data_IF_525053157741
#
_entry.id   IF_525053157741
#
_cell.length_a   1.000
_cell.length_b   1.000
_cell.length_c   1.000
_cell.angle_alpha   90.00
_cell.angle_beta   90.00
_cell.angle_gamma   90.00
#
_symmetry.space_group_name_H-M   'P 1'
#
loop_
_entity.id
_entity.type
_entity.pdbx_description
1 polymer ?
#
# COMPACT_ATOMS: atom_id res chain seq x y z
N UNK A 1 -18.04 -3.93 -4.03
CA UNK A 1 -18.95 -5.35 -4.52
C UNK A 1 -17.88 -6.24 -5.26
N UNK A 2 -17.62 -7.51 -4.88
CA UNK A 2 -17.62 -8.53 -5.19
C UNK A 2 -17.75 -8.89 -6.67
N UNK A 3 -16.95 -9.61 -7.22
CA UNK A 3 -17.98 -10.08 -8.77
C UNK A 3 -18.37 -11.60 -8.06
N UNK A 4 -19.15 -11.82 -9.86
CA UNK A 4 -20.01 -12.95 -9.39
C UNK A 4 -19.15 -14.46 -9.19
N UNK A 5 -19.59 -15.05 -8.58
CA UNK A 5 -18.80 -16.75 -8.14
C UNK A 5 -18.15 -17.15 -9.43
N UNK A 6 -18.63 -17.49 -10.29
CA UNK A 6 -18.97 -18.02 -11.91
C UNK A 6 -17.59 -17.30 -12.81
N UNK A 7 -17.79 -16.24 -12.15
CA UNK A 7 -16.83 -15.21 -13.21
C UNK A 7 -15.55 -15.21 -13.02
N UNK A 8 -14.89 -15.89 -11.54
CA UNK A 8 -13.47 -15.47 -10.86
C UNK A 8 -13.31 -14.21 -10.73
N UNK A 9 -11.69 -14.10 -9.92
CA UNK A 9 -11.58 -12.60 -9.42
C UNK A 9 -10.84 -12.26 -11.08
N UNK A 10 -11.13 -10.56 -11.03
CA UNK A 10 -10.44 -10.25 -12.50
C UNK A 10 -9.06 -9.87 -11.94
N UNK A 11 -7.92 -10.15 -12.93
CA UNK A 11 -7.10 -9.61 -12.90
C UNK A 11 -6.06 -9.04 -14.21
N UNK A 12 -5.54 -7.95 -14.52
CA UNK A 12 -5.23 -7.23 -15.91
C UNK A 12 -4.12 -8.31 -16.83
N UNK A 13 -4.31 -9.24 -17.50
CA UNK A 13 -3.11 -10.28 -18.39
C UNK A 13 -1.57 -9.35 -18.05
N UNK A 14 -1.97 -7.74 -18.49
CA UNK A 14 -0.75 -7.04 -18.70
C UNK A 14 -0.12 -7.52 -17.47
N UNK A 15 -0.64 -7.30 -16.23
CA UNK A 15 0.07 -7.21 -15.19
C UNK A 15 0.47 -8.71 -14.77
N UNK A 16 -0.40 -9.29 -14.79
CA UNK A 16 0.06 -11.10 -15.19
C UNK A 16 1.63 -11.38 -15.62
N UNK A 17 1.80 -10.65 -17.08
CA UNK A 17 2.91 -10.60 -18.04
C UNK A 17 3.74 -10.35 -17.13
N UNK A 18 3.58 -9.07 -16.47
CA UNK A 18 5.17 -8.43 -15.69
C UNK A 18 5.24 -9.48 -14.63
N UNK A 19 4.75 -10.04 -13.86
CA UNK A 19 4.58 -10.42 -13.05
C UNK A 19 5.74 -12.14 -12.80
N UNK A 20 5.29 -12.81 -14.03
CA UNK A 20 5.55 -13.73 -14.99
C UNK A 20 7.08 -13.76 -15.23
N UNK A 21 7.66 -12.28 -15.59
CA UNK A 21 9.17 -12.51 -15.80
C UNK A 21 9.92 -11.45 -14.46
N UNK A 22 9.59 -11.61 -13.47
CA UNK A 22 9.90 -11.30 -12.75
C UNK A 22 10.27 -13.17 -11.19
N UNK A 23 11.34 -12.61 -10.72
CA UNK A 23 11.86 -13.89 -9.73
C UNK A 23 11.20 -13.16 -8.64
N UNK A 24 11.09 -13.75 -7.54
CA UNK A 24 10.84 -14.13 -6.35
C UNK A 24 11.81 -13.27 -5.29
N UNK A 25 12.16 -12.16 -4.99
CA UNK A 25 13.06 -11.38 -4.05
C UNK A 25 13.93 -9.79 -5.21
N UNK A 26 12.86 -10.03 -6.42
CA UNK A 26 13.14 -8.77 -7.33
C UNK A 26 12.54 -7.66 -6.48
N UNK A 27 13.01 -6.35 -6.24
CA UNK A 27 12.37 -5.63 -5.75
C UNK A 27 12.23 -4.17 -6.59
N UNK A 28 11.71 -4.41 -7.53
CA UNK A 28 11.55 -4.14 -8.89
C UNK A 28 10.16 -3.39 -8.50
N UNK A 29 9.29 -1.96 -8.88
CA UNK A 29 8.20 -1.24 -8.44
C UNK A 29 7.57 -1.87 -9.88
N UNK A 30 6.44 -2.48 -10.00
CA UNK A 30 5.52 -2.77 -11.30
C UNK A 30 4.01 -1.57 -10.89
N UNK A 31 4.50 -0.65 -11.89
CA UNK A 31 3.54 0.49 -12.37
C UNK A 31 1.98 -0.27 -13.15
N UNK A 32 1.06 -0.28 -12.40
CA UNK A 32 -0.29 -0.39 -12.96
C UNK A 32 -1.00 0.72 -12.58
N UNK A 33 -1.97 0.51 -13.63
CA UNK A 33 -3.08 1.54 -13.63
C UNK A 33 -4.60 0.21 -13.29
N UNK A 34 -4.37 -0.71 -12.90
CA UNK A 34 -5.32 -1.39 -13.40
C UNK A 34 -5.68 -1.52 -11.64
N UNK A 35 -6.32 -0.38 -10.62
CA UNK A 35 -6.82 -0.27 -9.60
C UNK A 35 -8.33 -1.59 -9.39
N UNK A 36 -8.49 -2.45 -10.32
CA UNK A 36 -9.67 -2.83 -10.03
C UNK A 36 -9.13 -4.19 -10.16
N UNK A 37 -8.22 -4.78 -10.37
CA UNK A 37 -7.80 -5.90 -10.16
C UNK A 37 -7.30 -7.10 -8.96
N UNK A 38 -7.44 -8.08 -8.92
CA UNK A 38 -7.64 -8.68 -7.48
C UNK A 38 -6.26 -9.14 -7.20
N UNK A 39 -6.10 -8.99 -5.86
CA UNK A 39 -4.54 -9.50 -5.02
C UNK A 39 -4.68 -10.92 -5.87
N UNK A 40 -4.02 -11.68 -6.25
CA UNK A 40 -3.57 -12.60 -6.34
C UNK A 40 -2.25 -13.31 -5.65
N UNK A 41 -2.43 -14.87 -5.02
CA UNK A 41 -0.85 -15.22 -4.24
C UNK A 41 0.05 -15.11 -5.17
N UNK A 42 0.07 -15.20 -6.32
CA UNK A 42 1.30 -14.59 -6.46
C UNK A 42 2.15 -13.28 -6.64
N UNK A 43 1.31 -12.26 -6.45
CA UNK A 43 1.70 -10.71 -6.20
C UNK A 43 1.96 -10.96 -4.90
N UNK A 44 2.24 -11.89 -3.65
CA UNK A 44 2.78 -11.80 -2.34
C UNK A 44 4.33 -11.86 -2.46
N UNK A 45 4.59 -10.54 -1.77
CA UNK A 45 6.54 -10.59 -1.85
C UNK A 45 6.76 -9.40 -2.86
N UNK A 46 5.82 -9.10 -3.76
CA UNK A 46 6.20 -8.01 -4.87
C UNK A 46 5.54 -6.30 -4.31
N UNK A 47 6.47 -5.12 -4.38
CA UNK A 47 5.71 -4.04 -4.83
C UNK A 47 4.94 -4.05 -5.69
N UNK A 48 3.42 -3.22 -5.93
CA UNK A 48 3.10 -2.83 -6.86
C UNK A 48 2.74 -0.98 -6.77
N UNK A 49 3.16 -0.32 -7.84
CA UNK A 49 2.56 0.59 -7.78
C UNK A 49 1.70 1.50 -8.35
N UNK A 50 0.68 1.42 -7.77
CA UNK A 50 -0.80 1.59 -7.74
C UNK A 50 -1.27 2.78 -8.15
N UNK A 51 -1.57 3.21 -9.45
CA UNK A 51 -2.07 4.73 -9.50
C UNK A 51 -3.24 5.17 -8.89
N UNK A 52 -2.82 6.15 -7.91
CA UNK A 52 -4.12 7.04 -7.59
C UNK A 52 -4.94 8.05 -8.32
N UNK A 53 -4.39 8.18 -9.27
CA UNK A 53 -4.84 9.64 -10.06
C UNK A 53 -3.51 10.88 -10.57
N UNK A 54 -2.52 10.49 -9.38
CA UNK A 54 -1.71 11.38 -9.55
C UNK A 54 -0.26 10.79 -9.71
N UNK A 55 -0.14 9.56 -9.17
CA UNK A 55 1.34 9.24 -8.66
C UNK A 55 0.77 7.74 -8.48
N UNK A 56 1.60 6.66 -8.71
CA UNK A 56 2.15 5.68 -8.43
C UNK A 56 2.45 5.42 -6.55
N UNK A 57 1.93 5.14 -5.47
CA UNK A 57 1.95 4.84 -4.61
C UNK A 57 2.43 3.30 -4.81
N UNK A 58 3.86 2.90 -3.76
CA UNK A 58 4.08 1.97 -3.76
C UNK A 58 3.66 0.85 -2.69
N UNK A 59 2.64 -0.13 -3.13
CA UNK A 59 2.01 -0.76 -2.20
C UNK A 59 2.72 -2.35 -2.09
N UNK A 60 3.39 -2.80 -0.81
CA UNK A 60 4.26 -4.22 -0.91
C UNK A 60 3.30 -5.08 -0.24
N UNK A 61 3.07 -6.15 -1.09
CA UNK A 61 1.72 -6.91 -0.82
C UNK A 61 2.18 -7.95 0.04
N UNK A 62 1.59 -8.51 1.06
CA UNK A 62 1.56 -9.75 2.14
C UNK A 62 0.08 -10.15 1.98
N UNK A 63 0.31 -11.45 2.69
CA UNK A 63 -0.67 -12.46 2.45
C UNK A 63 -1.96 -12.12 2.94
N UNK A 64 -1.94 -11.38 3.99
CA UNK A 64 -3.53 -10.62 4.25
C UNK A 64 -4.17 -9.95 3.16
N UNK A 65 -3.43 -9.45 2.55
CA UNK A 65 -4.48 -9.08 1.21
C UNK A 65 -4.78 -9.59 0.00
N UNK A 66 -5.00 -10.67 -0.01
CA UNK A 66 -5.02 -11.72 -1.07
C UNK A 66 -6.54 -11.19 -0.91
N UNK A 67 -7.53 -11.31 -2.19
CA UNK A 67 -8.66 -11.56 -2.32
C UNK A 67 -9.25 -9.70 -2.56
N UNK A 68 -9.00 -8.54 -1.81
CA UNK A 68 -8.40 -7.86 -2.15
C UNK A 68 -8.45 -6.98 -3.47
N UNK A 69 -9.06 -5.70 -3.90
CA UNK A 69 -8.59 -4.95 -5.06
C UNK A 69 -6.97 -3.89 -4.53
N UNK A 70 -6.56 -4.22 -5.64
CA UNK A 70 -5.52 -3.15 -5.67
C UNK A 70 -5.47 -1.47 -5.13
N UNK A 71 -6.80 -1.36 -5.91
CA UNK A 71 -7.29 0.64 -5.74
C UNK A 71 -7.71 0.31 -3.68
N UNK A 72 -7.84 -0.48 -3.30
CA UNK A 72 -8.41 -0.32 -1.58
C UNK A 72 -6.84 0.12 -0.80
N UNK A 73 -5.54 0.20 -1.42
CA UNK A 73 -4.49 0.23 -0.84
C UNK A 73 -3.95 1.24 -0.82
N UNK A 74 -4.61 2.47 -2.00
CA UNK A 74 -4.54 3.30 -2.90
C UNK A 74 -4.94 4.41 -2.50
N UNK A 75 -5.22 5.18 -1.93
CA UNK A 75 -6.10 6.58 -1.27
C UNK A 75 -6.04 6.94 -2.84
N UNK A 76 -7.58 7.73 -3.19
CA UNK A 76 -7.73 8.73 -3.95
C UNK A 76 -8.05 10.32 -4.01
N UNK A 77 -8.63 10.16 -2.73
CA UNK A 77 -9.26 11.45 -2.20
C UNK A 77 -7.88 12.25 -0.70
N UNK A 78 -7.67 13.01 -0.80
CA UNK A 78 -6.93 13.57 0.33
C UNK A 78 -8.37 14.32 1.23
N UNK A 79 -8.68 13.32 1.96
CA UNK A 79 -9.40 13.82 3.02
C UNK A 79 -9.49 15.17 4.25
N UNK A 80 -9.45 15.80 3.67
CA UNK A 80 -8.90 16.97 4.89
C UNK A 80 -10.31 17.42 5.69
N UNK A 81 -9.76 17.04 6.79
CA UNK A 81 -10.50 17.05 8.04
C UNK A 81 -11.30 18.67 8.26
N UNK A 82 -12.41 18.51 8.67
CA UNK A 82 -13.11 19.41 9.46
C UNK A 82 -13.09 19.47 10.70
N UNK A 83 -11.67 19.65 11.06
CA UNK A 83 -11.11 19.54 13.11
C UNK A 83 -11.38 20.83 13.33
N UNK A 84 -12.02 21.20 14.72
CA UNK A 84 -11.58 22.24 15.53
C UNK A 84 -10.60 22.05 16.03
N UNK A 85 -9.91 23.36 16.74
CA UNK A 85 -9.04 23.59 17.50
C UNK A 85 -8.29 22.34 18.07
N UNK A 86 -9.64 21.65 19.04
CA UNK A 86 -9.19 20.27 19.80
C UNK A 86 -8.49 18.90 19.09
N UNK A 87 -8.66 19.26 17.78
CA UNK A 87 -8.54 17.98 16.92
C UNK A 87 -7.06 18.20 16.23
N UNK A 88 -6.80 19.67 16.32
CA UNK A 88 -5.47 20.06 15.85
C UNK A 88 -4.23 19.88 17.04
N UNK A 89 -4.59 20.60 18.24
CA UNK A 89 -4.10 19.68 19.15
C UNK A 89 -3.68 17.94 19.24
N UNK A 90 -4.97 17.28 19.07
CA UNK A 90 -4.55 15.90 19.30
C UNK A 90 -3.78 15.20 18.03
N UNK A 91 -3.41 15.84 16.75
CA UNK A 91 -3.10 15.58 15.73
C UNK A 91 -1.52 15.89 16.04
N UNK A 92 -1.57 17.32 16.61
CA UNK A 92 0.55 17.59 16.94
C UNK A 92 0.91 16.71 18.14
N UNK A 93 0.16 16.52 18.99
CA UNK A 93 0.27 15.37 20.02
C UNK A 93 0.70 13.95 19.94
N UNK A 94 -0.30 13.64 18.76
CA UNK A 94 0.53 12.56 17.76
C UNK A 94 1.64 12.61 17.20
N UNK A 95 1.97 13.55 16.11
CA UNK A 95 2.90 14.00 15.77
C UNK A 95 4.61 13.80 16.73
N UNK A 96 3.85 14.50 17.49
CA UNK A 96 5.26 14.37 18.50
C UNK A 96 5.55 13.52 18.97
N UNK A 97 4.56 12.44 19.52
CA UNK A 97 4.50 11.10 19.50
C UNK A 97 5.29 10.67 19.01
N UNK A 98 4.77 10.24 17.49
CA UNK A 98 5.43 9.69 16.50
C UNK A 98 7.13 9.95 16.47
N UNK A 99 7.70 11.45 16.68
CA UNK A 99 8.57 11.78 16.27
C UNK A 99 9.68 11.36 17.91
N UNK A 100 8.73 11.42 18.77
CA UNK A 100 9.35 10.90 20.02
C UNK A 100 10.08 9.45 19.70
N UNK A 101 9.17 8.84 19.37
CA UNK A 101 9.35 7.07 19.32
C UNK A 101 10.45 7.03 18.41
N UNK A 102 10.44 7.51 16.84
CA UNK A 102 11.77 7.36 15.86
C UNK A 102 12.55 7.99 16.54
N UNK A 103 12.86 9.14 17.38
CA UNK A 103 14.35 9.41 18.21
C UNK A 103 14.98 8.32 18.96
N UNK A 104 13.75 7.64 19.59
CA UNK A 104 13.88 6.93 20.67
C UNK A 104 14.76 5.39 19.82
N UNK A 105 13.92 5.33 19.01
CA UNK A 105 14.45 4.07 18.24
C UNK A 105 16.06 4.42 17.68
N UNK A 106 15.91 5.31 17.42
CA UNK A 106 16.97 5.97 16.49
C UNK A 106 18.28 5.93 17.60
N UNK A 107 17.84 6.47 18.72
CA UNK A 107 19.00 6.45 19.86
C UNK A 107 19.29 4.80 19.90
N UNK A 108 18.86 3.83 20.30
CA UNK A 108 18.57 2.43 20.35
C UNK A 108 19.15 1.64 19.70
N UNK A 109 19.11 2.02 18.57
CA UNK A 109 20.54 1.32 17.26
C UNK A 109 21.52 1.91 17.61
N UNK A 110 21.93 2.84 17.97
CA UNK A 110 22.93 3.94 18.02
C UNK A 110 23.67 3.27 19.18
N UNK A 111 23.40 2.67 20.61
CA UNK A 111 23.79 2.20 21.24
C UNK A 111 23.68 0.57 21.23
N UNK A 112 23.74 0.03 20.29
CA UNK A 112 23.96 -1.72 19.90
C UNK A 112 24.74 -1.64 18.91
N UNK A 113 25.61 -1.38 18.31
CA UNK A 113 26.70 -1.04 17.82
C UNK A 113 27.87 -0.58 18.94
#
# INVERSE_FOLDING_TARGET
MARSLKKGPFTDPKLLKKLSNLRQGDKTIIKTWSRSSTITPEMVGFTMGVHNGREHIPVYVVENMVGHKLGEFSPTRTFFRHGGRMQKEQDAAQAENRKKEMESAGKELDKKE
#
